data_IF_636775656497
#
_entry.id   IF_636775656497
#
_cell.length_a   1.000
_cell.length_b   1.000
_cell.length_c   1.000
_cell.angle_alpha   90.00
_cell.angle_beta   90.00
_cell.angle_gamma   90.00
#
_symmetry.space_group_name_H-M   'P 1'
#
loop_
_entity.id
_entity.type
_entity.pdbx_description
1 polymer ?
#
# COMPACT_ATOMS: atom_id res chain seq x y z
N UNK A 1 61.39 66.77 -22.58
CA UNK A 1 62.34 65.68 -22.28
C UNK A 1 61.20 63.93 -22.39
N UNK A 2 61.52 63.36 -22.93
CA UNK A 2 60.31 62.24 -22.73
C UNK A 2 60.64 61.28 -21.58
N UNK A 3 59.57 60.71 -20.89
CA UNK A 3 59.48 59.28 -20.51
C UNK A 3 58.18 58.75 -20.16
N UNK A 4 57.61 58.62 -21.43
CA UNK A 4 57.15 56.39 -20.95
C UNK A 4 56.91 56.22 -20.07
N UNK A 5 55.36 55.62 -19.87
CA UNK A 5 55.21 54.57 -19.50
C UNK A 5 53.41 53.99 -19.37
N UNK A 6 53.62 53.01 -20.97
CA UNK A 6 52.77 51.68 -20.90
C UNK A 6 51.48 51.95 -21.10
N UNK A 7 50.47 51.61 -21.62
CA UNK A 7 48.74 51.11 -21.57
C UNK A 7 48.99 49.66 -21.10
N UNK A 8 48.44 49.16 -20.24
CA UNK A 8 48.25 47.51 -19.38
C UNK A 8 47.15 47.27 -20.59
N UNK A 9 47.65 46.19 -21.65
CA UNK A 9 47.02 45.29 -22.30
C UNK A 9 46.04 44.59 -21.55
N UNK A 10 44.75 44.66 -21.66
CA UNK A 10 43.58 43.47 -20.94
C UNK A 10 43.17 42.43 -22.11
N UNK A 11 43.62 41.60 -21.75
CA UNK A 11 43.27 40.27 -22.78
C UNK A 11 41.59 40.16 -22.16
N UNK A 12 41.13 40.05 -23.63
CA UNK A 12 39.81 39.87 -23.81
C UNK A 12 39.34 38.28 -23.19
N UNK A 13 38.54 38.15 -22.29
CA UNK A 13 38.09 36.51 -21.89
C UNK A 13 37.28 36.38 -22.97
N UNK A 14 37.29 34.76 -23.72
CA UNK A 14 36.78 34.37 -24.49
C UNK A 14 35.58 33.60 -24.23
N UNK A 15 34.49 33.42 -25.24
CA UNK A 15 33.06 33.91 -25.13
C UNK A 15 32.56 32.11 -24.39
N UNK A 16 32.32 31.53 -23.24
CA UNK A 16 31.87 30.20 -23.15
C UNK A 16 30.71 29.48 -24.02
N UNK A 17 31.55 28.68 -24.72
CA UNK A 17 30.69 28.07 -25.81
C UNK A 17 29.09 26.95 -24.66
N UNK A 18 28.22 27.41 -25.09
CA UNK A 18 27.09 26.20 -24.18
C UNK A 18 27.10 24.84 -24.55
N UNK A 19 27.84 23.95 -23.77
CA UNK A 19 27.14 22.73 -23.87
C UNK A 19 26.43 22.12 -24.24
N UNK A 20 26.12 21.75 -25.74
CA UNK A 20 24.69 21.03 -26.26
C UNK A 20 24.52 19.84 -25.29
N UNK A 21 23.00 19.73 -24.79
CA UNK A 21 22.47 19.28 -24.06
C UNK A 21 23.00 17.47 -24.93
N UNK A 22 23.78 16.95 -23.99
CA UNK A 22 23.52 15.16 -24.20
C UNK A 22 22.21 14.39 -24.53
N UNK A 23 22.14 13.52 -25.74
CA UNK A 23 21.20 13.12 -25.57
C UNK A 23 20.68 12.04 -24.56
N UNK A 24 19.33 12.02 -23.69
CA UNK A 24 19.08 11.07 -22.99
C UNK A 24 19.48 9.48 -23.41
N UNK A 25 19.73 9.14 -22.22
CA UNK A 25 20.36 7.52 -22.83
C UNK A 25 18.50 6.48 -23.10
N UNK A 26 18.85 5.78 -24.41
CA UNK A 26 17.64 4.82 -24.88
C UNK A 26 17.62 4.27 -23.90
N UNK A 27 15.92 4.27 -23.69
CA UNK A 27 15.42 3.08 -22.15
C UNK A 27 15.88 2.10 -22.41
N UNK A 28 16.66 1.88 -20.76
CA UNK A 28 16.47 0.15 -21.04
C UNK A 28 15.64 -1.04 -21.35
N UNK A 29 15.82 -1.94 -22.20
CA UNK A 29 14.65 -2.98 -22.61
C UNK A 29 14.52 -3.69 -21.56
N UNK A 30 13.52 -3.54 -21.68
CA UNK A 30 12.06 -4.24 -20.47
C UNK A 30 12.80 -5.45 -20.12
N UNK A 31 13.41 -5.92 -19.00
CA UNK A 31 13.84 -7.11 -19.12
C UNK A 31 12.95 -8.31 -19.30
N UNK A 32 12.43 -9.18 -20.64
CA UNK A 32 12.12 -10.03 -20.66
C UNK A 32 12.21 -11.41 -19.65
N UNK A 33 11.74 -10.86 -18.24
CA UNK A 33 11.71 -12.35 -17.68
C UNK A 33 11.68 -13.47 -18.46
N UNK A 34 12.74 -14.56 -18.21
CA UNK A 34 12.50 -15.80 -18.92
C UNK A 34 12.05 -16.69 -17.93
N UNK A 35 10.86 -17.39 -18.82
CA UNK A 35 9.91 -18.18 -17.65
C UNK A 35 10.97 -19.11 -17.33
N UNK A 36 10.33 -19.42 -16.11
CA UNK A 36 11.65 -20.53 -15.81
C UNK A 36 10.40 -22.07 -15.45
N UNK A 37 11.68 -22.90 -15.36
CA UNK A 37 11.04 -23.95 -15.25
C UNK A 37 9.90 -24.47 -13.61
N UNK A 38 10.10 -23.50 -12.85
CA UNK A 38 9.58 -23.24 -11.60
C UNK A 38 7.96 -22.48 -11.73
N UNK A 39 8.13 -21.82 -13.01
CA UNK A 39 7.01 -20.82 -13.44
C UNK A 39 6.04 -21.70 -14.19
N UNK A 40 6.66 -22.68 -15.35
CA UNK A 40 6.10 -23.87 -15.38
C UNK A 40 5.47 -24.74 -14.97
N UNK A 41 6.24 -25.28 -13.63
CA UNK A 41 5.51 -26.65 -12.94
C UNK A 41 4.15 -25.48 -12.01
N UNK A 42 4.70 -24.63 -11.59
CA UNK A 42 3.39 -23.50 -10.57
C UNK A 42 2.14 -23.36 -11.59
N UNK A 43 2.46 -23.34 -12.68
CA UNK A 43 1.25 -23.35 -13.72
C UNK A 43 0.52 -24.63 -14.11
N UNK A 44 1.13 -25.58 -13.83
CA UNK A 44 0.91 -26.70 -14.07
C UNK A 44 0.21 -27.15 -12.71
N UNK A 45 0.62 -27.18 -12.02
CA UNK A 45 0.21 -27.68 -10.79
C UNK A 45 -1.27 -27.02 -10.25
N UNK A 46 -1.45 -25.68 -10.85
CA UNK A 46 -2.09 -24.72 -10.81
C UNK A 46 -3.56 -25.27 -11.94
N UNK A 47 -3.33 -25.42 -12.63
CA UNK A 47 -4.42 -25.99 -13.79
C UNK A 47 -4.69 -26.95 -13.39
N UNK A 48 -3.66 -28.06 -12.53
CA UNK A 48 -4.42 -29.26 -12.08
C UNK A 48 -5.05 -29.11 -10.72
N UNK A 49 -4.66 -28.39 -9.49
CA UNK A 49 -6.01 -28.15 -8.83
C UNK A 49 -7.02 -27.52 -9.50
N UNK A 50 -7.15 -26.62 -10.45
CA UNK A 50 -8.43 -26.54 -10.91
C UNK A 50 -9.18 -27.33 -11.46
N UNK A 51 -9.05 -28.75 -12.15
CA UNK A 51 -9.75 -29.63 -12.52
C UNK A 51 -9.73 -30.51 -11.13
N UNK A 52 -9.07 -31.15 -10.82
CA UNK A 52 -8.86 -32.01 -9.91
C UNK A 52 -9.41 -31.73 -8.06
N UNK A 53 -9.08 -30.48 -7.82
CA UNK A 53 -8.73 -30.02 -6.43
C UNK A 53 -9.68 -30.56 -5.52
N UNK A 54 -11.31 -30.10 -5.87
CA UNK A 54 -11.89 -29.90 -5.23
C UNK A 54 -12.52 -31.49 -4.68
N UNK A 55 -12.48 -32.35 -5.97
CA UNK A 55 -12.57 -34.15 -5.77
C UNK A 55 -11.25 -34.28 -4.90
N UNK A 56 -10.23 -34.14 -5.15
CA UNK A 56 -8.91 -34.71 -3.84
C UNK A 56 -9.23 -34.09 -2.10
N UNK A 57 -9.60 -32.67 -2.45
CA UNK A 57 -10.05 -32.14 -0.99
C UNK A 57 -11.31 -33.01 -0.52
N UNK A 58 -12.62 -33.18 -1.39
CA UNK A 58 -13.85 -33.91 -0.80
C UNK A 58 -13.24 -35.90 -0.47
N UNK A 59 -12.66 -36.10 -1.08
CA UNK A 59 -12.02 -37.63 -0.39
C UNK A 59 -10.89 -37.50 0.42
N UNK A 60 -10.23 -36.39 0.75
CA UNK A 60 -9.03 -36.56 1.61
C UNK A 60 -10.18 -35.95 3.30
N UNK A 61 -11.41 -35.31 2.86
CA UNK A 61 -11.88 -35.03 3.96
C UNK A 61 -12.30 -35.83 4.42
N UNK A 62 -13.33 -37.25 3.81
CA UNK A 62 -13.73 -38.53 3.81
C UNK A 62 -12.81 -39.05 4.57
N UNK A 63 -12.13 -39.55 3.97
CA UNK A 63 -10.85 -40.65 4.22
C UNK A 63 -9.77 -40.65 5.71
N UNK A 64 -9.11 -38.80 5.27
CA UNK A 64 -7.99 -38.90 6.08
C UNK A 64 -8.74 -37.15 7.35
N UNK A 65 -9.97 -37.38 7.49
CA UNK A 65 -10.37 -35.73 8.84
C UNK A 65 -9.04 -35.13 8.96
N UNK A 66 -8.74 -35.69 9.80
CA UNK A 66 -7.39 -35.03 10.36
C UNK A 66 -6.58 -34.52 9.47
N UNK A 67 -5.86 -35.00 8.72
CA UNK A 67 -5.10 -34.42 7.55
C UNK A 67 -5.46 -33.19 6.91
N UNK A 68 -6.73 -33.54 6.48
CA UNK A 68 -7.43 -32.58 5.79
C UNK A 68 -7.92 -30.85 6.88
N UNK A 69 -7.85 -30.87 7.98
CA UNK A 69 -8.22 -30.16 9.17
C UNK A 69 -6.74 -29.25 9.19
N UNK A 70 -5.35 -30.15 9.00
CA UNK A 70 -4.03 -29.75 9.06
C UNK A 70 -3.21 -28.75 8.32
N UNK A 71 -4.17 -29.92 6.67
CA UNK A 71 -3.96 -28.53 5.61
C UNK A 71 -4.92 -26.96 5.69
N UNK A 72 -6.09 -27.23 6.18
CA UNK A 72 -6.63 -26.05 6.16
C UNK A 72 -6.00 -25.29 6.77
N UNK A 73 -5.71 -25.72 8.46
CA UNK A 73 -4.68 -24.39 9.14
C UNK A 73 -3.22 -24.02 8.55
N UNK A 74 -2.94 -24.78 7.73
CA UNK A 74 -1.39 -24.53 7.32
C UNK A 74 -1.20 -23.17 6.29
N UNK A 75 -2.54 -23.38 5.21
CA UNK A 75 -2.97 -22.34 4.42
C UNK A 75 -3.39 -21.22 5.03
N UNK A 76 -4.02 -21.16 6.49
CA UNK A 76 -4.85 -19.79 6.61
C UNK A 76 -3.44 -19.27 7.14
N UNK A 77 -3.21 -17.80 7.29
CA UNK A 77 -2.27 -17.10 7.70
C UNK A 77 -2.25 -17.67 9.54
N UNK A 78 -1.33 -17.30 10.31
CA UNK A 78 -1.00 -17.39 11.39
C UNK A 78 -1.57 -16.97 12.61
N UNK A 79 -1.86 -15.45 11.78
CA UNK A 79 -3.16 -14.51 12.57
C UNK A 79 -4.56 -14.68 11.77
N UNK A 80 -4.87 -15.77 11.16
CA UNK A 80 -6.39 -15.34 10.94
C UNK A 80 -7.23 -15.44 11.54
N UNK A 81 -7.86 -14.29 12.54
CA UNK A 81 -8.40 -13.91 13.02
C UNK A 81 -10.04 -14.28 12.38
N UNK A 82 -10.66 -15.03 11.98
CA UNK A 82 -12.00 -15.47 12.04
C UNK A 82 -13.17 -14.46 12.59
N UNK A 83 -13.16 -13.40 12.24
CA UNK A 83 -14.26 -11.99 12.41
C UNK A 83 -14.31 -12.14 14.09
N UNK A 84 -12.83 -11.95 14.77
CA UNK A 84 -13.58 -11.29 16.48
C UNK A 84 -14.07 -10.14 15.84
N UNK A 85 -14.74 -9.50 15.91
CA UNK A 85 -15.20 -7.69 15.91
C UNK A 85 -13.96 -7.28 16.91
N UNK A 86 -13.29 -6.42 16.68
CA UNK A 86 -11.89 -5.83 17.31
C UNK A 86 -12.31 -4.99 18.79
N UNK A 87 -13.75 -5.08 18.62
CA UNK A 87 -14.82 -3.95 19.76
C UNK A 87 -14.68 -5.60 20.83
N UNK A 88 -14.63 -6.86 20.72
CA UNK A 88 -15.26 -7.83 21.40
C UNK A 88 -14.35 -8.44 22.32
N UNK A 89 -13.37 -7.68 22.37
CA UNK A 89 -11.63 -8.08 23.18
C UNK A 89 -11.83 -6.74 23.89
N UNK A 90 -12.67 -5.80 23.81
CA UNK A 90 -12.54 -4.17 24.57
C UNK A 90 -13.28 -4.45 25.49
N UNK A 91 -12.28 -3.97 26.83
CA UNK A 91 -13.48 -3.02 27.80
C UNK A 91 -14.19 -2.50 27.56
N UNK A 92 -16.03 -2.27 27.78
CA UNK A 92 -16.84 -0.91 27.80
C UNK A 92 -15.71 0.20 28.37
N UNK A 93 -15.35 0.67 29.09
CA UNK A 93 -13.71 1.47 28.72
C UNK A 93 -13.03 1.76 28.20
N UNK A 94 -12.45 1.08 27.46
CA UNK A 94 -11.77 1.25 26.43
C UNK A 94 -12.62 1.62 24.37
N UNK A 95 -14.16 1.07 24.78
CA UNK A 95 -15.08 1.56 23.68
C UNK A 95 -15.16 3.07 23.80
N UNK A 96 -15.75 3.00 25.63
CA UNK A 96 -15.83 4.38 25.32
C UNK A 96 -14.91 5.81 25.56
N UNK A 97 -13.64 5.14 25.57
CA UNK A 97 -12.32 5.80 25.28
C UNK A 97 -11.98 6.36 23.41
N UNK A 98 -12.27 5.17 23.36
CA UNK A 98 -11.97 5.33 21.73
C UNK A 98 -12.82 6.41 21.05
N UNK A 99 -14.55 6.38 21.52
CA UNK A 99 -15.63 6.80 20.64
C UNK A 99 -15.40 8.43 21.04
N UNK A 100 -14.50 8.80 22.92
CA UNK A 100 -14.62 10.51 22.66
C UNK A 100 -13.17 10.84 21.68
N UNK A 101 -12.10 10.03 21.40
CA UNK A 101 -11.09 9.78 20.97
C UNK A 101 -11.55 10.47 19.34
N UNK A 102 -12.85 9.39 18.73
CA UNK A 102 -12.62 9.46 17.68
C UNK A 102 -13.95 11.28 17.30
N UNK A 103 -14.91 11.28 18.27
CA UNK A 103 -15.61 12.43 18.37
C UNK A 103 -14.13 13.87 18.56
N UNK A 104 -13.55 13.81 19.11
CA UNK A 104 -12.55 15.42 19.40
C UNK A 104 -11.95 15.19 18.13
N UNK A 105 -11.79 14.09 17.25
CA UNK A 105 -11.15 14.28 15.83
C UNK A 105 -12.34 14.47 14.87
N UNK A 106 -13.67 14.11 14.93
CA UNK A 106 -14.65 14.25 13.67
C UNK A 106 -15.37 15.79 14.08
N UNK A 107 -15.26 16.23 15.44
CA UNK A 107 -16.06 17.21 15.63
C UNK A 107 -15.90 18.34 14.95
N UNK A 108 -14.47 19.14 14.17
CA UNK A 108 -14.32 20.55 13.58
C UNK A 108 -15.11 19.63 11.65
N UNK A 109 -15.41 18.39 11.73
CA UNK A 109 -15.65 18.47 11.05
C UNK A 109 -17.41 17.59 11.15
N UNK A 110 -18.04 17.96 12.28
CA UNK A 110 -19.45 18.01 12.20
C UNK A 110 -19.39 19.44 12.58
N UNK A 111 -21.06 19.77 11.41
CA UNK A 111 -21.49 21.25 11.78
C UNK A 111 -22.18 20.99 13.37
N UNK A 112 -22.22 22.53 13.71
CA UNK A 112 -22.90 22.62 15.01
C UNK A 112 -23.65 21.21 15.05
N UNK A 113 -23.96 21.02 16.73
CA UNK A 113 -24.60 19.77 16.80
C UNK A 113 -26.12 20.64 16.91
N UNK A 114 -27.16 20.52 16.67
CA UNK A 114 -28.48 21.31 16.43
C UNK A 114 -28.98 21.03 17.99
N UNK A 115 -28.96 21.96 18.56
CA UNK A 115 -29.20 22.04 19.72
C UNK A 115 -30.28 21.22 20.27
N UNK A 116 -30.69 20.53 20.77
CA UNK A 116 -31.91 19.58 21.27
C UNK A 116 -33.05 20.75 22.00
N UNK A 117 -32.29 22.17 22.90
CA UNK A 117 -33.50 22.82 23.43
C UNK A 117 -34.32 23.58 22.22
N UNK A 118 -34.04 23.63 21.44
CA UNK A 118 -34.86 24.55 20.37
C UNK A 118 -36.86 23.86 19.84
N UNK A 119 -37.08 22.68 20.62
CA UNK A 119 -38.08 22.17 20.49
C UNK A 119 -39.24 23.21 21.20
N UNK A 120 -39.89 24.25 20.56
CA UNK A 120 -40.45 25.47 20.41
C UNK A 120 -42.01 24.62 21.56
N UNK A 121 -41.64 25.33 22.35
CA UNK A 121 -43.49 24.87 23.03
C UNK A 121 -44.90 25.26 22.25
N UNK A 122 -45.45 23.93 22.20
CA UNK A 122 -46.55 23.43 21.09
C UNK A 122 -47.91 24.56 22.15
N UNK A 123 -48.04 25.44 21.21
CA UNK A 123 -49.21 25.82 21.38
C UNK A 123 -50.54 25.64 21.48
N UNK A 124 -51.37 26.26 22.62
CA UNK A 124 -53.03 24.84 22.64
C UNK A 124 -53.95 25.65 21.94
#
# INVERSE_FOLDING_TARGET
MTDAAVPARRKARPPRRKAAASPAPPPKPRSRTKKTLGDDFLAAVRADFRAHGAGVIAEVRADKPDQYLKIVLSVLPKDFDAAVNPLDSQSDEEIRSRIRALEAVLRPFLGEPADPGNAGPGER
#
